data_IF_784184529343
#
_entry.id   IF_784184529343
#
_cell.length_a   1.000
_cell.length_b   1.000
_cell.length_c   1.000
_cell.angle_alpha   90.00
_cell.angle_beta   90.00
_cell.angle_gamma   90.00
#
_symmetry.space_group_name_H-M   'P 1'
#
loop_
_entity.id
_entity.type
_entity.pdbx_description
1 polymer ?
#
# COMPACT_ATOMS: atom_id res chain seq x y z
N UNK A 1 -9.10 7.33 5.87
CA UNK A 1 -8.76 7.36 4.45
C UNK A 1 -7.27 7.24 4.23
N UNK A 2 -6.69 6.05 3.66
CA UNK A 2 -4.92 6.02 3.51
C UNK A 2 -4.63 6.10 2.33
N UNK A 3 -3.73 6.48 1.51
CA UNK A 3 -3.01 6.93 0.40
C UNK A 3 -1.82 5.79 0.01
N UNK A 4 -2.34 4.93 -0.71
CA UNK A 4 -1.23 4.41 -1.43
C UNK A 4 -0.73 4.94 -2.75
N UNK A 5 1.00 4.65 -2.85
CA UNK A 5 1.50 5.41 -3.69
C UNK A 5 2.54 4.36 -4.00
N UNK A 6 2.84 4.74 -5.23
CA UNK A 6 4.29 3.80 -6.02
C UNK A 6 5.34 4.43 -5.22
N UNK A 7 6.38 3.43 -4.34
CA UNK A 7 7.58 3.66 -3.88
C UNK A 7 8.81 4.13 -4.75
N UNK A 8 9.89 4.83 -4.56
CA UNK A 8 10.54 4.76 -5.79
C UNK A 8 11.65 3.45 -5.36
N UNK A 9 12.10 3.10 -6.41
CA UNK A 9 13.00 1.57 -6.60
C UNK A 9 14.45 2.02 -7.12
N UNK A 10 15.37 2.05 -6.52
CA UNK A 10 16.62 2.73 -7.36
C UNK A 10 17.09 1.45 -8.07
N UNK A 11 16.33 0.12 -7.90
CA UNK A 11 16.72 -1.00 -9.11
C UNK A 11 16.62 -0.48 -10.55
N UNK A 12 17.51 -0.27 -11.30
CA UNK A 12 17.40 0.09 -13.27
C UNK A 12 16.97 -1.71 -13.82
N UNK A 13 16.02 -1.90 -13.51
CA UNK A 13 15.47 -3.26 -14.47
C UNK A 13 14.31 -4.01 -14.20
N UNK A 14 13.55 -4.54 -15.17
CA UNK A 14 11.89 -5.41 -14.79
C UNK A 14 12.23 -5.93 -13.39
N UNK A 15 11.74 -5.54 -12.34
CA UNK A 15 11.95 -6.64 -10.84
C UNK A 15 10.47 -7.31 -11.25
N UNK A 16 10.36 -8.26 -10.76
CA UNK A 16 9.22 -8.82 -10.37
C UNK A 16 8.36 -8.52 -9.20
N UNK A 17 8.89 -7.10 -8.75
CA UNK A 17 8.42 -6.62 -7.20
C UNK A 17 8.17 -5.21 -7.48
N UNK A 18 7.10 -4.58 -6.90
CA UNK A 18 7.32 -3.16 -6.53
C UNK A 18 7.20 -2.35 -5.45
N UNK A 19 7.58 -1.64 -5.32
CA UNK A 19 7.46 -1.12 -4.08
C UNK A 19 6.27 -0.10 -3.92
N UNK A 20 5.59 -0.29 -2.77
CA UNK A 20 4.45 0.47 -2.35
C UNK A 20 4.49 1.41 -1.18
N UNK A 21 3.82 2.39 -0.68
CA UNK A 21 3.94 3.50 0.00
C UNK A 21 2.56 3.25 0.72
N UNK A 22 2.06 3.12 1.66
CA UNK A 22 0.73 3.67 2.39
C UNK A 22 0.86 4.90 3.25
N UNK A 23 0.13 5.67 2.96
CA UNK A 23 0.19 6.85 4.00
C UNK A 23 -1.13 6.64 4.72
N UNK A 24 -0.90 6.72 6.51
CA UNK A 24 -2.19 6.89 6.96
C UNK A 24 -2.40 8.81 7.53
N UNK A 25 -3.46 9.04 7.95
CA UNK A 25 -3.85 10.50 7.96
C UNK A 25 -3.35 11.49 8.98
N UNK A 26 -2.56 10.51 10.06
CA UNK A 26 -1.77 11.01 11.23
C UNK A 26 -0.26 11.34 10.65
N UNK A 27 -0.19 11.40 9.34
CA UNK A 27 1.47 11.37 9.16
C UNK A 27 2.05 10.05 9.18
N UNK A 28 1.56 8.80 9.47
CA UNK A 28 2.04 7.88 9.65
C UNK A 28 2.42 7.51 7.95
N UNK A 29 3.90 6.29 7.66
CA UNK A 29 3.89 6.20 5.89
C UNK A 29 4.54 4.33 6.54
N UNK A 30 3.67 3.72 5.79
CA UNK A 30 4.42 2.28 5.74
C UNK A 30 5.14 1.66 4.29
N UNK A 31 5.94 1.22 4.54
CA UNK A 31 6.38 0.64 2.64
C UNK A 31 6.55 -0.70 2.94
N UNK A 32 5.74 -1.73 1.52
CA UNK A 32 5.24 -2.35 1.31
C UNK A 32 6.31 -2.80 -0.42
N UNK A 33 6.82 -4.42 -0.15
CA UNK A 33 7.53 -4.89 -1.27
C UNK A 33 6.43 -5.85 -1.38
N UNK A 34 5.89 -5.71 -2.99
CA UNK A 34 5.22 -6.68 -3.41
C UNK A 34 5.32 -7.35 -5.01
N UNK A 35 4.74 -8.39 -4.81
CA UNK A 35 4.64 -9.17 -6.37
C UNK A 35 4.35 -8.10 -7.51
N UNK A 36 4.14 -7.74 -8.73
CA UNK A 36 3.92 -7.54 -9.71
C UNK A 36 2.56 -8.46 -10.17
N UNK A 37 1.40 -7.74 -10.29
CA UNK A 37 0.57 -8.17 -10.64
C UNK A 37 -0.13 -9.62 -9.70
N UNK A 38 0.28 -8.97 -7.92
CA UNK A 38 -0.77 -9.45 -7.30
C UNK A 38 -2.13 -8.89 -6.40
N UNK A 39 -2.80 -8.86 -6.08
CA UNK A 39 -3.66 -8.39 -5.46
C UNK A 39 -3.54 -7.10 -4.68
N UNK A 40 -4.19 -5.97 -4.38
CA UNK A 40 -3.89 -4.90 -3.78
C UNK A 40 -4.78 -5.50 -2.53
N UNK A 41 -5.42 -5.71 -1.96
CA UNK A 41 -6.19 -6.84 -1.40
C UNK A 41 -5.55 -7.08 -0.03
N UNK A 42 -3.71 -7.75 -0.75
CA UNK A 42 -3.52 -8.59 0.45
C UNK A 42 -2.59 -7.49 1.20
N UNK A 43 -2.19 -6.64 0.66
CA UNK A 43 -1.62 -5.35 1.36
C UNK A 43 -2.40 -4.91 1.84
N UNK A 44 -3.73 -4.59 1.62
CA UNK A 44 -4.68 -3.85 2.38
C UNK A 44 -4.68 -4.48 4.19
N UNK A 45 -5.37 -5.70 3.43
CA UNK A 45 -5.20 -6.82 4.88
C UNK A 45 -3.83 -6.93 5.73
N UNK A 46 -2.97 -6.73 5.03
CA UNK A 46 -1.75 -6.64 5.81
C UNK A 46 -1.62 -5.27 6.74
N UNK A 47 -2.16 -4.43 6.37
CA UNK A 47 -1.73 -3.15 6.58
C UNK A 47 -2.65 -2.90 8.24
N UNK A 48 -3.71 -3.29 7.71
CA UNK A 48 -4.58 -3.55 8.59
C UNK A 48 -4.57 -4.74 9.62
N UNK A 49 -4.27 -5.48 10.07
CA UNK A 49 -3.52 -6.14 10.42
C UNK A 49 -2.55 -5.64 11.55
N UNK A 50 -1.61 -4.97 11.03
CA UNK A 50 -0.15 -4.65 11.81
C UNK A 50 -0.86 -3.28 12.16
N UNK A 51 -2.18 -2.51 12.08
CA UNK A 51 -2.21 -1.10 12.68
C UNK A 51 -3.39 -1.52 13.53
N UNK A 52 -3.89 -2.62 13.69
CA UNK A 52 -5.17 -2.98 14.66
C UNK A 52 -6.29 -2.10 14.16
N UNK A 53 -6.66 -2.03 12.63
CA UNK A 53 -7.45 -1.41 12.07
C UNK A 53 -8.41 -2.63 11.37
N UNK A 54 -10.02 -1.99 11.44
CA UNK A 54 -11.08 -3.08 10.69
C UNK A 54 -10.92 -2.35 9.34
N UNK A 55 -10.76 -3.70 8.36
CA UNK A 55 -10.90 -3.67 6.85
C UNK A 55 -11.77 -2.80 6.80
N UNK A 56 -13.35 -3.08 7.37
CA UNK A 56 -14.88 -1.94 6.55
C UNK A 56 -14.78 -0.75 6.86
N UNK A 57 -13.99 -0.69 8.11
CA UNK A 57 -13.78 1.27 8.19
C UNK A 57 -13.03 1.33 7.71
N UNK A 58 -11.61 0.91 7.28
CA UNK A 58 -10.84 1.53 6.66
C UNK A 58 -11.11 2.04 4.44
N UNK A 59 -11.03 2.99 4.65
CA UNK A 59 -10.80 3.21 3.05
C UNK A 59 -9.56 3.44 2.41
N UNK A 60 -9.32 2.73 1.58
CA UNK A 60 -8.06 3.32 0.98
C UNK A 60 -8.21 3.96 -0.62
N UNK A 61 -7.28 5.02 -0.74
CA UNK A 61 -7.48 5.51 -2.14
C UNK A 61 -5.51 5.24 -2.91
N UNK A 62 -5.83 5.22 -4.34
CA UNK A 62 -5.09 5.00 -4.80
C UNK A 62 -4.85 6.37 -6.11
N UNK A 63 -3.57 7.20 -6.31
CA UNK A 63 -4.00 8.54 -7.22
C UNK A 63 -5.19 9.06 -6.88
N UNK A 64 -5.96 9.56 -5.61
CA UNK A 64 -6.93 9.96 -5.62
C UNK A 64 -8.49 9.23 -5.73
N UNK A 65 -8.51 7.90 -6.43
CA UNK A 65 -9.55 7.22 -6.59
C UNK A 65 -9.66 5.71 -5.36
N UNK A 66 -10.81 5.72 -5.02
CA UNK A 66 -11.02 4.53 -4.21
C UNK A 66 -10.78 3.00 -4.57
N UNK A 67 -9.93 2.39 -3.63
CA UNK A 67 -9.24 1.34 -4.24
C UNK A 67 -10.63 0.17 -3.79
#
# INVERSE_FOLDING_TARGET
MLNVEEGRSSVTGPSPYIHLRVKGQNGNEEYFKMKRGAQLRKLMTAYCERRSLQFDDTVFLFDGRLL
#
